data_IF_200172606940
#
_entry.id   IF_200172606940
#
_cell.length_a   1.000
_cell.length_b   1.000
_cell.length_c   1.000
_cell.angle_alpha   90.00
_cell.angle_beta   90.00
_cell.angle_gamma   90.00
#
_symmetry.space_group_name_H-M   'P 1'
#
loop_
_entity.id
_entity.type
_entity.pdbx_description
1 polymer ?
#
# COMPACT_ATOMS: atom_id res chain seq x y z
N UNK A 1 -2.54 19.32 2.99
CA UNK A 1 -1.90 18.42 2.08
C UNK A 1 -0.60 17.51 2.89
N UNK A 2 0.22 18.41 2.87
CA UNK A 2 1.87 17.90 3.45
C UNK A 2 1.61 17.37 4.58
N UNK A 3 0.53 18.03 5.79
CA UNK A 3 0.55 17.72 7.38
C UNK A 3 0.23 16.17 7.40
N UNK A 4 -1.07 15.81 6.27
CA UNK A 4 -1.54 14.45 6.26
C UNK A 4 0.02 13.17 5.77
N UNK A 5 0.18 13.68 4.76
CA UNK A 5 1.72 12.56 4.16
C UNK A 5 2.52 12.69 5.01
N UNK A 6 3.06 13.61 6.41
CA UNK A 6 3.90 13.63 7.44
C UNK A 6 2.80 12.96 8.46
N UNK A 7 1.72 12.90 8.56
CA UNK A 7 0.88 11.91 9.51
C UNK A 7 1.24 10.65 8.79
N UNK A 8 0.61 10.19 7.78
CA UNK A 8 1.10 9.01 7.56
C UNK A 8 2.17 8.24 7.41
N UNK A 9 3.20 8.99 6.95
CA UNK A 9 4.77 8.45 6.95
C UNK A 9 5.17 8.41 8.67
N UNK A 10 4.49 8.97 9.17
CA UNK A 10 5.27 8.67 10.74
C UNK A 10 4.09 7.83 11.42
N UNK A 11 2.91 7.41 10.72
CA UNK A 11 2.25 6.48 10.98
C UNK A 11 2.88 4.78 10.72
N UNK A 12 3.27 4.91 9.24
CA UNK A 12 4.21 3.99 8.65
C UNK A 12 5.55 3.45 9.40
N UNK A 13 6.34 4.96 9.68
CA UNK A 13 7.53 4.41 10.91
C UNK A 13 7.43 3.97 11.94
N UNK A 14 5.98 4.21 12.87
CA UNK A 14 5.78 3.55 14.08
C UNK A 14 5.29 2.58 13.47
N UNK A 15 5.04 1.70 12.71
CA UNK A 15 4.15 0.42 12.30
C UNK A 15 5.90 -0.59 12.82
N UNK A 16 5.47 -1.76 13.92
CA UNK A 16 6.72 -2.63 13.71
C UNK A 16 7.05 -3.58 12.31
N UNK A 17 8.49 -3.76 12.54
CA UNK A 17 9.00 -3.74 11.14
C UNK A 17 8.23 -5.35 10.78
N UNK A 18 7.79 -6.70 11.50
CA UNK A 18 6.85 -7.83 10.93
C UNK A 18 5.78 -6.69 10.18
N UNK A 19 5.08 -5.82 10.95
CA UNK A 19 3.62 -5.62 10.20
C UNK A 19 3.82 -4.88 9.01
N UNK A 20 5.00 -4.19 8.97
CA UNK A 20 5.49 -3.38 7.82
C UNK A 20 5.42 -4.24 6.56
N UNK A 21 6.60 -5.92 7.15
CA UNK A 21 7.28 -6.66 6.17
C UNK A 21 5.74 -7.47 5.61
N UNK A 22 4.67 -7.65 6.55
CA UNK A 22 3.34 -8.22 5.64
C UNK A 22 2.64 -7.15 5.15
N UNK A 23 2.29 -6.34 5.32
CA UNK A 23 2.08 -5.01 4.66
C UNK A 23 2.63 -4.69 3.04
N UNK A 24 3.81 -5.31 3.07
CA UNK A 24 4.96 -5.33 1.70
C UNK A 24 4.72 -6.33 0.85
N UNK A 25 4.62 -7.70 1.76
CA UNK A 25 4.02 -8.86 0.63
C UNK A 25 2.91 -8.99 0.65
N UNK A 26 1.80 -8.52 1.16
CA UNK A 26 0.74 -8.57 0.81
C UNK A 26 0.57 -7.61 -0.64
N UNK A 27 1.09 -6.42 -0.37
CA UNK A 27 0.59 -5.50 -1.70
C UNK A 27 1.72 -5.57 -2.91
N UNK A 28 2.49 -6.71 -2.75
CA UNK A 28 3.84 -7.51 -3.93
C UNK A 28 2.90 -8.43 -4.56
N UNK A 29 2.04 -9.64 -3.49
CA UNK A 29 1.16 -10.42 -4.09
C UNK A 29 -0.25 -10.25 -4.66
N UNK A 30 -0.63 -8.70 -4.62
CA UNK A 30 -1.58 -8.20 -4.91
C UNK A 30 -1.46 -7.49 -6.02
N UNK A 31 -0.63 -6.85 -6.70
CA UNK A 31 -0.05 -6.18 -7.54
C UNK A 31 0.35 -6.76 -8.95
N UNK A 32 0.96 -8.60 -8.29
CA UNK A 32 1.27 -9.47 -9.52
C UNK A 32 0.08 -10.14 -10.08
N UNK A 33 -1.00 -10.53 -8.90
CA UNK A 33 -2.06 -10.74 -9.29
C UNK A 33 -3.03 -9.96 -10.07
N UNK A 34 -2.80 -8.63 -9.85
CA UNK A 34 -3.72 -7.57 -11.02
C UNK A 34 -2.88 -7.40 -12.02
N UNK A 35 -1.77 -7.17 -12.35
CA UNK A 35 -0.96 -7.69 -13.51
C UNK A 35 -0.64 -8.88 -14.44
N UNK A 36 -1.57 -9.96 -13.63
CA UNK A 36 -1.44 -10.88 -13.93
C UNK A 36 -2.50 -11.05 -14.92
N UNK A 37 -3.98 -10.17 -14.73
CA UNK A 37 -5.58 -10.64 -15.21
C UNK A 37 -5.09 -9.53 -16.56
N UNK A 38 -4.19 -9.07 -17.08
CA UNK A 38 -3.96 -7.92 -18.11
C UNK A 38 -3.34 -8.69 -19.18
N UNK A 39 -4.26 -8.70 -20.32
CA UNK A 39 -3.88 -9.36 -21.51
C UNK A 39 -2.66 -9.22 -21.95
N UNK A 40 -2.27 -7.75 -22.12
CA UNK A 40 -1.26 -6.81 -22.62
C UNK A 40 -0.34 -6.56 -21.88
N UNK A 41 0.19 -7.33 -21.34
CA UNK A 41 2.09 -7.13 -19.99
C UNK A 41 3.09 -7.31 -21.21
N UNK A 42 3.38 -5.72 -21.02
CA UNK A 42 4.78 -5.00 -21.62
C UNK A 42 5.74 -5.81 -20.94
N UNK A 43 7.20 -5.64 -21.80
CA UNK A 43 8.18 -6.16 -21.73
C UNK A 43 8.71 -6.40 -19.85
N UNK A 44 9.25 -7.45 -19.71
CA UNK A 44 9.38 -8.03 -18.13
C UNK A 44 10.14 -6.96 -17.47
N UNK A 45 10.75 -6.43 -18.04
CA UNK A 45 11.68 -5.27 -17.22
C UNK A 45 10.33 -3.81 -16.65
N UNK A 46 9.62 -3.55 -18.01
CA UNK A 46 8.49 -2.74 -18.21
C UNK A 46 6.95 -3.61 -16.31
N UNK A 47 7.20 -4.47 -16.74
CA UNK A 47 6.20 -5.35 -16.06
C UNK A 47 6.63 -5.09 -14.35
N UNK A 48 8.32 -5.29 -13.97
CA UNK A 48 8.62 -5.05 -12.89
C UNK A 48 8.44 -3.46 -12.11
N UNK A 49 8.45 -3.11 -13.11
CA UNK A 49 8.44 -1.08 -12.60
C UNK A 49 7.09 -1.18 -12.10
N UNK A 50 6.18 -1.78 -13.02
CA UNK A 50 4.86 -1.31 -13.24
C UNK A 50 3.96 -2.15 -11.50
N UNK A 51 4.71 -3.26 -11.37
CA UNK A 51 4.12 -4.40 -10.56
C UNK A 51 4.82 -3.43 -9.38
N UNK A 52 5.84 -2.85 -9.05
CA UNK A 52 6.29 -2.24 -7.46
C UNK A 52 5.77 -0.68 -7.69
N UNK A 53 5.25 -0.14 -8.79
CA UNK A 53 4.47 1.41 -8.64
C UNK A 53 3.31 0.63 -8.29
N UNK A 54 2.67 -0.23 -8.57
CA UNK A 54 1.11 -0.73 -8.03
C UNK A 54 1.15 -0.97 -7.01
N UNK A 55 2.39 -1.96 -6.43
CA UNK A 55 2.21 -1.85 -4.52
C UNK A 55 2.42 -0.93 -3.73
N UNK A 56 3.63 -0.10 -4.00
CA UNK A 56 3.27 1.02 -3.59
C UNK A 56 1.65 1.76 -3.85
N UNK A 57 1.34 2.30 -4.28
CA UNK A 57 0.14 2.49 -4.32
C UNK A 57 -1.14 1.70 -3.12
N UNK A 58 -1.16 0.49 -3.34
CA UNK A 58 -2.09 -0.54 -2.59
C UNK A 58 -1.31 -0.66 -1.19
N UNK A 59 -0.16 -0.19 -0.85
CA UNK A 59 0.26 -0.18 0.56
C UNK A 59 0.06 1.58 0.90
N UNK A 60 -0.10 2.36 -0.05
CA UNK A 60 -0.23 4.10 0.41
C UNK A 60 -1.52 4.03 0.56
N UNK A 61 -2.71 3.26 -0.05
CA UNK A 61 -4.51 2.99 0.11
C UNK A 61 -4.43 2.51 1.48
N UNK A 62 -3.68 1.15 1.87
CA UNK A 62 -4.08 0.41 2.78
C UNK A 62 -3.79 1.19 4.14
N UNK A 63 -3.02 1.87 3.83
CA UNK A 63 -2.53 2.55 4.99
C UNK A 63 -3.44 3.80 5.39
N UNK A 64 -3.98 4.70 4.52
CA UNK A 64 -5.14 5.48 4.25
C UNK A 64 -6.39 5.07 4.67
N UNK A 65 -6.64 3.59 4.72
CA UNK A 65 -7.85 3.30 4.85
C UNK A 65 -7.84 2.28 6.45
N UNK A 66 -6.67 2.22 7.06
CA UNK A 66 -6.69 1.96 8.53
C UNK A 66 -6.74 2.99 9.04
N UNK A 67 -6.09 4.36 8.29
CA UNK A 67 -6.43 6.11 9.25
C UNK A 67 -7.79 5.77 9.11
N UNK A 68 -9.04 5.85 8.57
CA UNK A 68 -9.85 6.35 7.98
C UNK A 68 -10.61 5.36 9.20
N UNK A 69 -10.21 3.84 8.86
CA UNK A 69 -11.33 3.16 10.21
C UNK A 69 -10.86 3.45 11.53
N UNK A 70 -9.57 3.87 12.11
CA UNK A 70 -9.09 4.04 12.97
C UNK A 70 -9.94 5.78 13.35
N UNK A 71 -9.62 6.90 12.89
CA UNK A 71 -10.79 7.62 13.40
C UNK A 71 -11.82 7.35 12.82
N UNK A 72 -12.60 6.65 12.70
CA UNK A 72 -14.00 6.21 12.96
C UNK A 72 -14.41 5.79 14.18
N UNK A 73 -13.12 4.48 14.01
CA UNK A 73 -13.71 3.94 15.44
C UNK A 73 -13.35 5.15 16.61
N UNK A 74 -12.56 5.71 16.77
CA UNK A 74 -12.66 6.71 17.63
C UNK A 74 -13.29 7.67 18.28
N UNK A 75 -14.30 7.84 16.67
CA UNK A 75 -15.62 8.95 17.04
C UNK A 75 -16.91 7.76 17.67
N UNK A 76 -16.85 6.76 17.85
CA UNK A 76 -17.95 6.09 18.40
C UNK A 76 -17.76 5.35 19.40
N UNK A 77 -16.58 6.14 20.19
CA UNK A 77 -16.40 5.62 21.53
C UNK A 77 -16.18 6.78 22.25
#
# INVERSE_FOLDING_TARGET
MQAYLEHLYNKLNNLPAGIQGIAWFISIKLSIHILKGIENVPTYSITIVLQFILALIILLLGLIFIDVLSISRKKFK
#
